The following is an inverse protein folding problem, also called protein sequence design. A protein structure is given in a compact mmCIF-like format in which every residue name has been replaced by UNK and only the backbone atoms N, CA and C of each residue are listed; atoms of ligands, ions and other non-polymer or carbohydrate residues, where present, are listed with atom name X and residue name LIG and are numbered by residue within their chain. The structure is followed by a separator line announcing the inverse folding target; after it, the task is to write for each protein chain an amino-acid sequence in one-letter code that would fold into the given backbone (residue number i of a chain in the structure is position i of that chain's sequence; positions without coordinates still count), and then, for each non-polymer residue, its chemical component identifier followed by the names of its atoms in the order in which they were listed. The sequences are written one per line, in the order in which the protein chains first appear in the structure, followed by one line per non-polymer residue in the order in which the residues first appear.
data_IF_058942998056
#
_entry.id   IF_058942998056
#
_cell.length_a   1.000
_cell.length_b   1.000
_cell.length_c   1.000
_cell.angle_alpha   90.00
_cell.angle_beta   90.00
_cell.angle_gamma   90.00
#
_symmetry.space_group_name_H-M   'P 1'
#
loop_
_entity.id
_entity.type
_entity.pdbx_description
1 polymer ?
#
# COMPACT_ATOMS: atom_id res chain seq x y z
N UNK A 1 43.11 -20.25 -35.89
CA UNK A 1 42.98 -19.02 -34.50
C UNK A 1 42.29 -17.70 -35.25
N UNK A 2 42.73 -17.55 -36.34
CA UNK A 2 41.53 -15.73 -37.34
C UNK A 2 40.32 -16.78 -37.47
N UNK A 3 39.85 -17.31 -37.44
CA UNK A 3 38.18 -17.60 -37.80
C UNK A 3 37.60 -17.62 -36.43
N UNK A 4 38.17 -18.27 -35.30
CA UNK A 4 37.49 -18.35 -33.84
C UNK A 4 37.69 -16.88 -33.35
N UNK A 5 38.42 -16.25 -33.49
CA UNK A 5 38.43 -14.40 -33.03
C UNK A 5 37.78 -13.93 -33.87
N UNK A 6 37.21 -14.21 -34.98
CA UNK A 6 36.21 -13.83 -35.54
C UNK A 6 34.56 -14.12 -35.09
N UNK A 7 34.25 -15.35 -35.15
CA UNK A 7 33.28 -16.21 -34.19
C UNK A 7 32.87 -15.24 -32.84
N UNK A 8 33.72 -15.04 -31.93
CA UNK A 8 33.95 -14.94 -30.66
C UNK A 8 33.72 -13.31 -30.63
N UNK A 9 34.11 -12.28 -31.53
CA UNK A 9 33.75 -10.96 -31.83
C UNK A 9 32.34 -11.11 -32.43
N UNK A 10 31.73 -11.71 -33.19
CA UNK A 10 30.35 -11.50 -33.27
C UNK A 10 29.51 -11.78 -32.32
N UNK A 11 29.81 -13.10 -31.29
CA UNK A 11 29.11 -13.48 -30.46
C UNK A 11 28.76 -12.67 -29.34
N UNK A 12 29.99 -11.75 -29.33
CA UNK A 12 30.07 -10.74 -28.21
C UNK A 12 29.55 -9.18 -28.60
N UNK A 13 29.10 -9.43 -30.21
CA UNK A 13 28.29 -8.10 -30.35
C UNK A 13 26.94 -8.37 -30.55
N UNK A 14 26.72 -9.79 -30.51
CA UNK A 14 25.07 -10.03 -30.32
C UNK A 14 24.83 -9.99 -28.83
N UNK A 15 25.74 -9.65 -28.06
CA UNK A 15 24.95 -9.77 -26.24
C UNK A 15 25.34 -8.70 -26.06
N UNK A 16 25.46 -7.47 -26.45
CA UNK A 16 25.52 -6.00 -26.40
C UNK A 16 24.46 -5.11 -27.09
N UNK A 17 23.77 -6.55 -27.64
CA UNK A 17 22.10 -5.89 -28.92
C UNK A 17 21.20 -6.08 -28.04
N UNK A 18 21.19 -7.42 -26.89
CA UNK A 18 20.10 -7.51 -26.26
C UNK A 18 20.33 -6.65 -24.86
N UNK A 19 21.06 -5.57 -24.72
CA UNK A 19 21.09 -4.76 -23.72
C UNK A 19 19.40 -4.40 -23.73
N UNK A 20 18.90 -4.94 -22.66
CA UNK A 20 17.61 -4.46 -22.20
C UNK A 20 17.07 -2.83 -21.80
N UNK A 21 16.81 -1.88 -22.48
CA UNK A 21 16.28 -0.81 -22.24
C UNK A 21 15.83 -0.55 -20.55
N UNK A 22 16.35 -0.84 -19.98
CA UNK A 22 16.10 -0.47 -18.23
C UNK A 22 15.94 1.38 -18.31
N UNK A 23 14.07 0.98 -18.15
CA UNK A 23 13.46 2.51 -18.27
C UNK A 23 14.25 3.24 -17.37
N UNK A 24 14.69 4.39 -17.82
CA UNK A 24 15.65 5.15 -16.53
C UNK A 24 14.62 5.84 -15.71
N UNK A 25 13.45 6.30 -16.26
CA UNK A 25 12.63 7.17 -15.19
C UNK A 25 11.80 6.05 -14.56
N UNK A 26 11.45 6.20 -13.35
CA UNK A 26 10.67 5.39 -12.44
C UNK A 26 9.56 5.85 -12.69
N UNK A 27 8.43 4.88 -12.91
CA UNK A 27 7.04 5.19 -13.23
C UNK A 27 6.61 6.08 -11.68
N UNK A 28 5.63 6.90 -11.62
CA UNK A 28 4.80 7.51 -11.13
C UNK A 28 3.72 6.44 -9.77
N UNK A 29 3.79 6.53 -8.79
CA UNK A 29 3.31 5.83 -7.71
C UNK A 29 2.00 6.53 -6.65
N UNK A 30 1.83 5.90 -5.75
CA UNK A 30 1.33 6.04 -4.55
C UNK A 30 -0.20 6.95 -5.02
N UNK A 31 -0.97 6.30 -6.15
CA UNK A 31 -2.22 6.47 -6.93
C UNK A 31 -3.17 6.06 -6.03
N UNK A 32 -4.39 6.55 -5.95
CA UNK A 32 -5.86 6.55 -5.00
C UNK A 32 -6.24 5.63 -5.45
N UNK A 33 -6.52 4.54 -4.71
CA UNK A 33 -7.35 3.02 -5.42
C UNK A 33 -8.54 3.38 -6.20
N UNK A 34 -9.57 4.36 -5.54
CA UNK A 34 -10.75 4.78 -6.11
C UNK A 34 -10.81 5.25 -6.98
N UNK A 35 -9.62 5.89 -7.93
CA UNK A 35 -9.32 6.62 -9.31
C UNK A 35 -8.39 5.62 -9.98
N UNK A 36 -8.18 4.28 -9.41
CA UNK A 36 -7.29 3.62 -10.14
C UNK A 36 -7.82 3.37 -11.72
N UNK A 37 -9.31 3.81 -12.40
CA UNK A 37 -9.58 3.77 -13.43
C UNK A 37 -8.69 4.88 -14.47
N UNK A 38 -8.24 5.82 -13.85
CA UNK A 38 -7.65 6.47 -14.37
C UNK A 38 -5.79 6.79 -15.27
N UNK A 39 -5.63 5.98 -14.18
CA UNK A 39 -4.25 5.04 -14.53
C UNK A 39 -3.96 3.30 -15.10
N UNK A 40 -5.35 3.11 -15.22
CA UNK A 40 -5.12 1.50 -15.38
C UNK A 40 -4.67 1.24 -16.96
N UNK A 41 -4.95 2.47 -17.70
CA UNK A 41 -4.05 1.73 -19.19
C UNK A 41 -2.60 1.93 -19.29
N UNK A 42 -2.04 2.33 -18.03
CA UNK A 42 -0.50 2.76 -18.15
C UNK A 42 -0.14 1.59 -16.97
N UNK A 43 -0.67 1.13 -16.20
CA UNK A 43 -0.90 0.25 -15.41
C UNK A 43 -0.33 -1.30 -16.17
N UNK A 44 -1.37 -1.38 -17.35
CA UNK A 44 -1.42 -2.57 -18.13
C UNK A 44 -0.32 -2.33 -19.08
N UNK A 45 0.27 -1.06 -19.50
CA UNK A 45 0.95 -1.02 -20.16
C UNK A 45 2.54 -1.48 -19.95
N UNK A 46 2.92 -1.84 -18.50
CA UNK A 46 3.94 -2.13 -17.66
C UNK A 46 3.72 -3.53 -17.04
N UNK A 47 2.78 -3.85 -17.54
CA UNK A 47 2.27 -5.32 -17.46
C UNK A 47 1.81 -6.07 -15.98
N UNK A 48 0.65 -4.67 -15.90
CA UNK A 48 -0.46 -5.64 -14.82
C UNK A 48 -1.37 -6.30 -15.15
N UNK A 49 -1.74 -7.08 -14.45
CA UNK A 49 -2.95 -7.96 -15.07
C UNK A 49 -4.15 -8.28 -14.32
N UNK A 50 -4.36 -7.54 -13.18
CA UNK A 50 -5.66 -7.65 -12.74
C UNK A 50 -6.63 -6.68 -12.76
N UNK A 51 -7.44 -6.40 -12.41
CA UNK A 51 -8.75 -5.82 -13.36
C UNK A 51 -8.70 -4.65 -12.41
N UNK A 52 -9.37 -3.66 -12.87
CA UNK A 52 -9.43 -2.14 -11.55
C UNK A 52 -10.57 -2.62 -10.59
N UNK A 53 -11.03 -3.40 -10.78
CA UNK A 53 -12.46 -3.71 -9.85
C UNK A 53 -11.86 -5.32 -9.07
N UNK A 54 -10.54 -5.88 -9.31
CA UNK A 54 -10.34 -6.41 -8.37
C UNK A 54 -9.29 -5.72 -7.53
N UNK A 55 -8.79 -4.37 -7.62
CA UNK A 55 -8.04 -3.45 -6.78
C UNK A 55 -9.07 -2.86 -5.76
N UNK A 56 -9.98 -2.36 -6.49
CA UNK A 56 -11.29 -1.48 -5.80
C UNK A 56 -12.61 -1.07 -6.61
N UNK A 57 -13.23 -2.10 -5.89
CA UNK A 57 -14.75 -2.08 -6.07
C UNK A 57 -15.74 -1.72 -4.58
N UNK A 58 -16.61 -1.03 -4.93
CA UNK A 58 -17.64 -0.57 -3.90
C UNK A 58 -18.59 -1.66 -2.95
N UNK A 59 -19.11 -2.19 -4.88
CA UNK A 59 -20.30 -3.52 -4.57
C UNK A 59 -19.59 -5.28 -3.75
N UNK A 60 -18.80 -4.81 -4.33
CA UNK A 60 -18.05 -6.47 -4.24
C UNK A 60 -16.45 -6.48 -3.65
N UNK A 61 -16.21 -7.82 -3.31
CA UNK A 61 -14.94 -7.98 -2.44
C UNK A 61 -13.76 -7.57 -3.32
N UNK A 62 -12.48 -7.08 -3.47
CA UNK A 62 -11.69 -6.56 -3.92
C UNK A 62 -10.58 -6.48 -3.12
N UNK A 63 -9.22 -6.00 -3.98
CA UNK A 63 -8.19 -6.08 -2.87
C UNK A 63 -8.17 -4.73 -1.51
N UNK A 64 -8.83 -3.62 -1.80
CA UNK A 64 -8.62 -3.00 -0.65
C UNK A 64 -9.74 -3.47 0.31
N UNK A 65 -10.41 -4.45 0.49
CA UNK A 65 -10.61 -5.18 1.75
C UNK A 65 -9.64 -6.20 2.55
N UNK A 66 -8.81 -5.97 1.63
CA UNK A 66 -7.54 -7.37 2.70
C UNK A 66 -6.94 -5.85 3.25
N UNK A 67 -6.98 -4.58 2.82
CA UNK A 67 -6.25 -3.48 3.00
C UNK A 67 -6.46 -2.80 4.66
N UNK A 68 -5.56 -2.96 5.81
CA UNK A 68 -6.46 -3.11 7.28
C UNK A 68 -5.58 -1.72 7.74
N UNK A 69 -6.16 -0.59 8.61
CA UNK A 69 -5.45 0.00 8.95
C UNK A 69 -4.75 -0.35 10.99
N UNK A 70 -3.78 -0.21 11.51
CA UNK A 70 -4.08 -0.47 12.60
C UNK A 70 -3.70 0.69 13.66
N UNK A 71 -4.45 1.62 13.38
CA UNK A 71 -4.22 2.95 13.71
C UNK A 71 -2.86 3.90 13.78
N UNK A 72 -1.63 3.33 13.60
CA UNK A 72 -0.33 3.41 13.57
C UNK A 72 0.14 3.21 12.62
N UNK A 73 -0.03 2.19 11.37
CA UNK A 73 0.32 1.31 10.75
C UNK A 73 -0.49 0.53 9.74
N UNK A 74 -0.35 0.22 8.54
CA UNK A 74 -1.06 -0.72 7.46
C UNK A 74 -0.77 -2.14 7.58
N UNK A 75 -2.08 -2.73 7.88
CA UNK A 75 -1.66 -4.38 7.58
C UNK A 75 -2.22 -4.91 6.49
N UNK A 76 -1.97 -6.28 6.22
CA UNK A 76 -2.27 -6.70 5.19
C UNK A 76 -3.33 -8.01 5.63
N UNK A 77 -4.60 -8.76 5.47
CA UNK A 77 -5.10 -9.31 6.15
C UNK A 77 -5.05 -10.83 4.51
N UNK A 78 -4.26 -11.77 4.55
CA UNK A 78 -3.87 -12.88 4.37
C UNK A 78 -4.79 -14.19 4.08
N UNK A 79 -5.45 -14.19 5.35
CA UNK A 79 -6.04 -15.47 5.64
C UNK A 79 -7.62 -15.19 6.15
N UNK A 80 -8.75 -15.95 5.81
CA UNK A 80 -9.92 -16.07 6.44
C UNK A 80 -10.06 -16.16 7.97
N UNK A 81 -9.00 -16.46 8.67
CA UNK A 81 -9.14 -16.39 10.10
C UNK A 81 -8.17 -15.66 11.03
N UNK A 82 -7.94 -14.23 9.96
CA UNK A 82 -7.39 -13.46 10.76
C UNK A 82 -5.97 -13.30 10.89
N UNK A 83 -5.44 -13.99 10.17
CA UNK A 83 -4.02 -13.72 9.89
C UNK A 83 -3.36 -12.31 9.33
N UNK A 84 -3.14 -11.23 9.74
CA UNK A 84 -2.04 -10.46 8.94
C UNK A 84 -0.77 -10.12 8.93
N UNK A 85 -0.17 -9.53 7.70
CA UNK A 85 0.87 -9.41 7.45
C UNK A 85 1.01 -7.45 7.66
N UNK A 86 2.48 -7.37 8.56
CA UNK A 86 2.93 -5.73 8.40
C UNK A 86 4.59 -5.52 8.55
N UNK A 87 4.73 -4.85 8.87
CA UNK A 87 6.13 -4.16 8.63
C UNK A 87 6.54 -4.38 10.29
N UNK A 88 7.65 -4.88 10.24
CA UNK A 88 8.86 -5.42 11.65
C UNK A 88 8.09 -4.12 12.35
N UNK A 89 8.52 -3.00 12.12
CA UNK A 89 8.73 -1.99 12.99
C UNK A 89 7.73 -1.55 13.44
N UNK A 90 6.27 -1.88 12.72
CA UNK A 90 4.84 -1.58 12.86
C UNK A 90 4.73 -3.28 14.77
N UNK A 91 5.36 -3.78 14.62
CA UNK A 91 5.26 -4.78 15.73
C UNK A 91 6.04 -4.56 16.77
N UNK A 92 7.05 -4.17 16.60
CA UNK A 92 8.50 -3.36 17.22
C UNK A 92 8.20 -4.02 19.01
N UNK A 93 7.04 -2.55 19.23
CA UNK A 93 6.97 -2.73 20.67
C UNK A 93 5.87 -3.72 20.95
N UNK A 94 5.18 -4.59 20.11
CA UNK A 94 4.54 -5.69 20.81
C UNK A 94 5.35 -6.92 20.79
N UNK A 95 6.40 -7.01 19.68
CA UNK A 95 7.30 -8.17 20.26
C UNK A 95 8.44 -7.67 21.32
N UNK A 96 8.55 -6.71 22.06
CA UNK A 96 9.33 -6.15 22.51
C UNK A 96 8.49 -6.15 24.35
N UNK A 97 7.35 -6.31 23.97
CA UNK A 97 6.37 -6.45 25.22
C UNK A 97 6.47 -7.92 25.93
N UNK A 98 6.52 -8.38 24.68
CA UNK A 98 6.37 -10.19 24.78
C UNK A 98 7.78 -10.56 25.31
N UNK A 99 8.76 -10.35 25.14
CA UNK A 99 10.22 -10.60 25.13
C UNK A 99 10.55 -10.30 26.29
N UNK A 100 11.63 -11.40 27.01
CA UNK A 100 12.08 -11.01 28.09
C UNK A 100 13.47 -11.72 28.08
N UNK A 101 14.60 -11.93 29.25
CA UNK A 101 15.82 -12.30 29.47
C UNK A 101 16.09 -13.61 29.12
N UNK A 102 14.75 -14.72 28.99
CA UNK A 102 14.86 -15.93 28.83
C UNK A 102 14.55 -16.37 27.22
N UNK A 103 13.78 -14.86 26.79
CA UNK A 103 13.07 -15.69 25.50
C UNK A 103 13.31 -13.93 24.70
N UNK A 104 14.23 -13.88 24.56
CA UNK A 104 14.53 -12.64 23.21
C UNK A 104 14.01 -13.03 21.95
N UNK A 105 12.45 -12.58 21.85
CA UNK A 105 11.87 -12.47 20.53
C UNK A 105 12.44 -11.47 19.81
N UNK A 106 12.81 -10.29 19.77
CA UNK A 106 13.41 -9.23 18.90
C UNK A 106 14.64 -9.98 18.04
N UNK A 107 15.02 -10.71 18.63
CA UNK A 107 17.04 -11.24 18.55
C UNK A 107 16.54 -12.89 17.38
N UNK A 108 15.82 -13.57 18.43
CA UNK A 108 15.66 -14.88 17.92
C UNK A 108 14.16 -14.96 17.32
N UNK A 109 13.30 -13.84 17.20
CA UNK A 109 11.92 -14.05 16.43
C UNK A 109 10.94 -14.84 17.13
N UNK A 110 10.13 -15.37 16.65
CA UNK A 110 9.06 -16.18 17.56
C UNK A 110 7.72 -16.69 16.09
N UNK A 111 7.63 -17.69 16.34
CA UNK A 111 6.91 -18.38 15.30
C UNK A 111 5.89 -19.57 15.94
N UNK A 112 4.72 -18.75 16.22
CA UNK A 112 3.44 -19.58 16.78
C UNK A 112 3.02 -20.99 15.87
N UNK A 113 3.16 -22.45 16.22
CA UNK A 113 2.72 -22.94 15.22
C UNK A 113 1.10 -23.54 15.33
N UNK A 114 0.49 -23.56 16.26
CA UNK A 114 -0.94 -23.69 16.93
C UNK A 114 -1.22 -22.30 16.78
N UNK A 115 -2.47 -21.41 17.02
CA UNK A 115 -3.28 -20.54 17.20
C UNK A 115 -3.22 -20.14 19.02
N UNK A 116 -3.28 -21.34 19.31
CA UNK A 116 -3.01 -21.61 21.38
C UNK A 116 -1.23 -21.11 21.80
N UNK A 117 -0.47 -21.25 20.63
CA UNK A 117 1.08 -20.37 20.81
C UNK A 117 1.18 -18.87 20.49
N UNK A 118 -0.14 -18.54 19.70
CA UNK A 118 0.13 -17.19 19.63
C UNK A 118 0.34 -16.17 20.85
N UNK A 119 0.97 -15.17 20.99
CA UNK A 119 1.15 -13.87 22.20
C UNK A 119 -0.08 -13.55 22.14
N UNK A 120 -0.53 -12.50 23.15
CA UNK A 120 -0.94 -11.79 23.03
C UNK A 120 -0.57 -10.15 22.96
N UNK A 121 -1.55 -9.66 22.28
CA UNK A 121 -1.11 -8.15 21.91
C UNK A 121 -2.57 -7.12 22.33
N UNK A 122 -2.11 -6.78 23.90
CA UNK A 122 -3.41 -6.07 24.65
C UNK A 122 -3.76 -4.18 23.66
N UNK A 123 -4.91 -4.49 23.26
CA UNK A 123 -4.98 -3.03 22.77
C UNK A 123 -4.62 -2.93 21.24
N UNK A 124 -4.79 -3.78 20.71
CA UNK A 124 -4.45 -4.15 19.01
C UNK A 124 -5.48 -3.90 18.32
N UNK A 125 -5.78 -2.94 17.71
CA UNK A 125 -6.88 -3.43 16.68
C UNK A 125 -6.82 -3.38 15.17
N UNK A 126 -7.66 -3.67 14.36
CA UNK A 126 -7.59 -3.43 12.81
C UNK A 126 -8.87 -3.12 12.66
N UNK A 127 -8.53 -2.14 11.44
CA UNK A 127 -10.06 -1.46 11.31
C UNK A 127 -10.15 -1.39 9.58
N UNK A 128 -11.39 -1.76 9.32
CA UNK A 128 -11.45 -2.51 7.48
C UNK A 128 -11.78 -1.33 7.19
N UNK A 129 -11.63 -0.87 6.50
CA UNK A 129 -12.23 0.29 5.04
C UNK A 129 -13.75 -0.09 4.50
N UNK A 130 -14.97 0.77 5.33
CA UNK A 130 -16.20 0.00 4.79
C UNK A 130 -16.70 1.08 3.84
N UNK A 131 -16.37 2.40 3.84
CA UNK A 131 -16.46 3.09 2.70
C UNK A 131 -16.08 4.61 2.63
N UNK A 132 -15.81 4.68 1.17
CA UNK A 132 -14.91 5.93 1.18
C UNK A 132 -16.18 6.98 0.10
N UNK A 133 -16.06 8.23 0.59
CA UNK A 133 -17.03 8.78 -0.52
C UNK A 133 -16.06 10.05 -1.05
N UNK A 134 -16.28 10.56 -1.99
CA UNK A 134 -15.62 12.12 -2.39
C UNK A 134 -16.39 13.42 -2.00
N UNK A 135 -16.13 14.02 -0.50
CA UNK A 135 -16.99 15.53 -0.03
C UNK A 135 -16.33 16.87 -0.56
N UNK A 136 -15.42 16.63 -1.70
CA UNK A 136 -15.00 17.92 -2.21
C UNK A 136 -15.85 18.93 -2.47
N UNK A 137 -16.95 18.61 -3.15
CA UNK A 137 -18.24 18.96 -3.52
C UNK A 137 -19.05 19.90 -1.46
N UNK A 138 -19.00 19.15 -1.21
CA UNK A 138 -19.70 19.56 -0.22
C UNK A 138 -18.40 20.57 0.82
N UNK A 139 -17.17 20.45 0.83
CA UNK A 139 -16.03 21.06 1.71
C UNK A 139 -16.23 22.57 1.15
N UNK A 140 -16.00 22.46 -0.27
CA UNK A 140 -15.62 23.55 -1.22
C UNK A 140 -16.83 24.41 -1.52
N UNK A 141 -18.08 24.41 -1.28
CA UNK A 141 -19.43 24.98 -1.36
C UNK A 141 -19.40 26.69 -0.69
N UNK A 142 -18.82 26.95 0.36
CA UNK A 142 -18.20 28.39 0.69
C UNK A 142 -16.77 29.05 0.28
N UNK A 143 -16.32 27.78 -0.28
CA UNK A 143 -14.75 28.76 -0.82
C UNK A 143 -15.12 29.31 -2.19
N UNK A 144 -14.59 30.40 -2.32
CA UNK A 144 -14.18 31.89 -3.78
C UNK A 144 -12.95 31.68 -4.09
N UNK A 145 -12.55 31.69 -5.37
CA UNK A 145 -11.33 32.17 -5.82
C UNK A 145 -10.43 33.33 -5.59
N UNK A 146 -11.57 34.51 -4.87
CA UNK A 146 -11.11 35.70 -4.26
C UNK A 146 -10.83 35.86 -2.81
N UNK A 147 -10.97 34.68 -2.30
CA UNK A 147 -10.74 34.69 -0.50
C UNK A 147 -9.43 34.61 -0.30
N UNK A 148 -8.88 35.67 0.68
CA UNK A 148 -7.50 35.84 1.59
C UNK A 148 -7.42 34.13 1.99
N UNK A 149 -6.04 33.91 2.04
CA UNK A 149 -5.53 32.38 2.47
C UNK A 149 -6.89 32.64 4.09
N UNK A 150 -6.38 33.06 4.81
CA UNK A 150 -7.54 32.97 6.27
C UNK A 150 -8.47 33.17 6.25
N UNK A 151 -9.47 33.49 5.09
CA UNK A 151 -10.84 33.13 4.95
C UNK A 151 -11.37 31.71 4.68
N UNK A 152 -10.19 31.92 3.35
CA UNK A 152 -10.15 29.87 3.06
C UNK A 152 -10.26 28.85 4.03
N UNK A 153 -9.19 29.60 4.61
CA UNK A 153 -8.83 28.12 5.87
C UNK A 153 -10.10 28.23 7.22
N UNK A 154 -10.39 29.39 7.51
CA UNK A 154 -12.15 29.94 8.40
C UNK A 154 -13.01 28.46 7.52
N UNK A 155 -12.67 28.93 5.74
CA UNK A 155 -14.47 27.94 5.41
C UNK A 155 -14.24 26.87 5.00
N UNK A 156 -13.12 25.97 5.37
CA UNK A 156 -12.46 24.81 5.25
C UNK A 156 -12.38 24.11 6.75
N UNK A 157 -12.84 24.76 7.93
CA UNK A 157 -12.52 24.49 8.79
C UNK A 157 -13.62 22.77 9.45
N UNK A 158 -12.87 21.98 10.01
CA UNK A 158 -13.16 20.63 10.08
C UNK A 158 -14.18 19.94 11.08
N UNK A 159 -15.00 21.06 11.26
CA UNK A 159 -16.07 21.29 12.28
C UNK A 159 -17.65 20.83 10.96
N UNK A 160 -17.20 21.35 9.39
CA UNK A 160 -18.19 21.40 9.05
C UNK A 160 -18.47 19.75 7.84
N UNK A 161 -17.32 18.94 8.05
CA UNK A 161 -17.00 18.01 7.77
C UNK A 161 -17.09 16.71 8.55
N UNK A 162 -17.31 16.74 9.85
CA UNK A 162 -17.65 15.93 11.10
C UNK A 162 -19.54 15.68 10.91
N UNK A 163 -20.50 16.78 10.34
CA UNK A 163 -21.77 17.06 10.08
C UNK A 163 -21.86 16.16 8.94
N UNK A 164 -20.95 15.94 7.76
CA UNK A 164 -21.48 15.10 6.96
C UNK A 164 -21.49 13.60 7.45
N UNK A 165 -20.86 13.18 8.15
CA UNK A 165 -20.72 11.74 8.50
C UNK A 165 -22.39 11.29 9.15
N UNK A 166 -22.89 10.13 8.75
CA UNK A 166 -24.05 10.06 9.45
C UNK A 166 -23.90 9.04 10.71
#
# INVERSE_FOLDING_TARGET
MKRIKSVVLALSLVFVAFGTKANTTPDEGMWLPMLINKNYDEMKKIGFKLSADDIYNVNNSSLKDAIVSMGFCTGEMISKEGLMLTNHHCGYSSIQYNSSVEHDYLTDGFWAKTKADELPVPGLYASFLVRMEDVSGAVLNGVKEDMSETDREASLSVSDISSLTP
#
